data_IF_356285270847
#
_entry.id   IF_356285270847
#
_cell.length_a   1.000
_cell.length_b   1.000
_cell.length_c   1.000
_cell.angle_alpha   90.00
_cell.angle_beta   90.00
_cell.angle_gamma   90.00
#
_symmetry.space_group_name_H-M   'P 1'
#
loop_
_entity.id
_entity.type
_entity.pdbx_description
1 polymer ?
#
# COMPACT_ATOMS: atom_id res chain seq x y z
N UNK A 1 18.58 6.60 10.88
CA UNK A 1 18.42 6.56 12.09
C UNK A 1 19.92 7.74 12.07
N UNK A 2 20.84 7.19 11.91
CA UNK A 2 22.23 7.59 11.58
C UNK A 2 21.88 9.59 11.69
N UNK A 3 21.03 10.06 10.61
CA UNK A 3 20.56 10.81 9.71
C UNK A 3 20.64 12.16 10.70
N UNK A 4 19.38 11.36 11.55
CA UNK A 4 18.57 12.10 12.29
C UNK A 4 19.40 12.32 13.56
N UNK A 5 20.42 11.34 14.36
CA UNK A 5 21.29 11.98 15.47
C UNK A 5 22.21 12.78 14.45
N UNK A 6 22.65 12.34 13.57
CA UNK A 6 23.83 13.74 12.75
C UNK A 6 23.06 15.15 12.89
N UNK A 7 22.09 15.00 12.36
CA UNK A 7 21.17 16.65 11.98
C UNK A 7 20.99 17.08 13.91
N UNK A 8 20.23 15.75 14.57
CA UNK A 8 20.37 16.64 16.01
C UNK A 8 20.91 16.80 17.08
N UNK A 9 22.43 16.25 16.38
CA UNK A 9 23.95 17.09 17.12
C UNK A 9 24.68 18.09 16.40
N UNK A 10 24.31 18.40 14.88
CA UNK A 10 24.35 19.49 14.97
C UNK A 10 24.00 20.87 15.02
N UNK A 11 22.71 20.41 14.85
CA UNK A 11 21.42 21.36 15.63
C UNK A 11 21.27 21.79 17.08
N UNK A 12 21.97 21.19 17.71
CA UNK A 12 22.41 20.89 19.50
C UNK A 12 20.81 20.49 20.10
N UNK A 13 20.39 19.78 19.53
CA UNK A 13 19.21 18.96 20.45
C UNK A 13 19.38 18.02 20.92
N UNK A 14 20.45 17.18 20.36
CA UNK A 14 21.24 15.99 21.11
C UNK A 14 22.43 16.39 21.54
N UNK A 15 22.76 16.75 22.93
CA UNK A 15 24.62 16.28 23.48
C UNK A 15 24.80 14.50 24.04
N UNK A 16 25.90 14.30 23.64
CA UNK A 16 26.21 13.24 23.39
C UNK A 16 27.76 13.68 24.04
N UNK A 17 28.38 12.75 25.48
CA UNK A 17 29.59 12.32 25.54
C UNK A 17 30.55 12.11 24.69
N UNK A 18 31.61 12.24 24.94
CA UNK A 18 32.67 11.44 23.83
C UNK A 18 32.81 10.01 24.17
N UNK A 19 32.84 8.72 23.00
CA UNK A 19 32.65 7.92 23.02
C UNK A 19 31.34 6.56 23.54
N UNK A 20 29.90 7.91 23.74
CA UNK A 20 28.87 7.11 23.40
C UNK A 20 28.55 6.80 22.56
N UNK A 21 29.02 7.04 20.96
CA UNK A 21 28.24 6.13 19.97
C UNK A 21 29.56 5.43 19.84
N UNK A 22 29.60 4.02 19.16
CA UNK A 22 30.21 3.20 18.83
C UNK A 22 30.37 2.37 17.45
N UNK A 23 30.97 2.14 16.71
CA UNK A 23 30.95 1.43 15.69
C UNK A 23 30.57 -0.11 15.63
N UNK A 24 29.64 -0.52 14.52
CA UNK A 24 28.67 -1.95 14.85
C UNK A 24 29.78 -3.06 14.68
N UNK A 25 30.89 -2.87 14.28
CA UNK A 25 31.89 -3.81 14.34
C UNK A 25 32.67 -3.98 15.79
N UNK A 26 32.73 -2.89 16.94
CA UNK A 26 33.12 -2.58 17.89
C UNK A 26 31.95 -3.81 19.18
N UNK A 27 30.52 -3.48 18.49
CA UNK A 27 29.85 -4.61 19.37
C UNK A 27 30.26 -5.22 20.36
N UNK A 28 30.76 -6.20 19.74
CA UNK A 28 31.75 -7.41 20.24
C UNK A 28 32.70 -7.38 21.47
N UNK A 29 33.23 -5.89 21.35
CA UNK A 29 34.46 -5.45 22.52
C UNK A 29 34.18 -4.99 23.74
N UNK A 30 32.23 -4.79 23.88
CA UNK A 30 31.39 -4.83 25.27
C UNK A 30 30.98 -5.76 25.55
N UNK A 31 30.74 -5.77 27.00
CA UNK A 31 29.85 -6.75 27.68
C UNK A 31 28.40 -6.56 27.10
N UNK A 32 27.42 -7.30 27.18
CA UNK A 32 26.22 -7.42 26.91
C UNK A 32 25.68 -6.42 27.63
N UNK A 33 25.85 -5.82 28.86
CA UNK A 33 25.03 -5.16 29.76
C UNK A 33 25.42 -3.45 29.09
N UNK A 34 26.20 -3.64 28.37
CA UNK A 34 27.18 -1.85 27.76
C UNK A 34 26.64 -1.60 26.99
N UNK A 35 25.87 -2.81 25.94
CA UNK A 35 25.57 -2.03 24.60
C UNK A 35 23.83 -1.98 24.47
N UNK A 36 23.29 -0.65 23.91
CA UNK A 36 21.99 -0.33 23.15
C UNK A 36 22.14 -0.56 21.66
N UNK A 37 21.63 -1.15 21.14
CA UNK A 37 21.29 -0.88 19.41
C UNK A 37 20.33 0.20 19.47
N UNK A 38 19.83 1.02 19.17
CA UNK A 38 18.93 2.14 18.26
C UNK A 38 19.12 2.05 17.09
N UNK A 39 17.84 1.51 16.50
CA UNK A 39 17.70 1.02 15.08
C UNK A 39 16.06 1.72 14.58
N UNK A 40 16.14 1.61 13.32
CA UNK A 40 14.83 1.38 12.55
C UNK A 40 13.79 0.23 12.30
N UNK A 41 12.63 0.54 12.09
CA UNK A 41 11.57 -0.75 12.06
C UNK A 41 10.63 -1.40 13.53
N UNK A 42 10.06 -0.19 13.88
CA UNK A 42 9.26 -0.23 14.82
C UNK A 42 7.97 -0.45 14.20
N UNK A 43 7.33 -0.40 13.31
CA UNK A 43 6.57 -0.47 12.22
C UNK A 43 6.62 -1.74 11.52
N UNK A 44 7.54 -2.61 11.27
CA UNK A 44 7.67 -4.05 10.74
C UNK A 44 7.95 -4.03 9.36
N UNK A 45 8.34 -2.74 9.03
CA UNK A 45 9.15 -2.81 7.41
C UNK A 45 10.47 -3.67 7.22
N UNK A 46 9.82 -4.75 6.66
CA UNK A 46 11.05 -5.77 6.35
C UNK A 46 12.23 -5.33 5.83
N UNK A 47 12.44 -4.57 5.30
CA UNK A 47 13.89 -4.08 5.32
C UNK A 47 14.05 -3.25 5.99
N UNK A 48 13.66 -2.91 7.22
CA UNK A 48 14.30 -2.15 8.34
C UNK A 48 15.17 -3.07 9.28
N UNK A 49 16.32 -2.45 9.88
CA UNK A 49 17.10 -2.79 10.78
C UNK A 49 16.35 -3.97 11.68
N UNK A 50 15.73 -3.79 12.16
CA UNK A 50 15.33 -4.89 13.42
C UNK A 50 14.38 -5.97 12.68
N UNK A 51 13.48 -5.60 11.58
CA UNK A 51 13.10 -6.59 10.88
C UNK A 51 14.29 -7.57 10.07
N UNK A 52 15.08 -7.27 10.08
CA UNK A 52 16.64 -8.15 9.48
C UNK A 52 17.14 -8.65 10.91
N UNK A 53 17.26 -8.22 11.62
CA UNK A 53 17.95 -8.72 13.07
C UNK A 53 17.36 -9.84 13.54
N UNK A 54 15.80 -9.58 13.72
CA UNK A 54 14.84 -10.79 13.77
C UNK A 54 14.65 -11.69 12.93
N UNK A 55 14.55 -11.50 11.40
CA UNK A 55 15.00 -12.58 10.40
C UNK A 55 16.41 -13.32 10.52
N UNK A 56 17.31 -12.87 10.94
CA UNK A 56 18.45 -13.09 11.05
C UNK A 56 19.48 -12.78 9.62
N UNK A 57 18.62 -11.72 9.06
CA UNK A 57 19.58 -11.41 7.36
C UNK A 57 19.94 -10.03 7.93
N UNK A 58 20.73 -9.60 8.91
CA UNK A 58 21.10 -8.44 9.69
C UNK A 58 22.88 -9.03 9.79
N UNK A 59 23.82 -8.08 9.00
CA UNK A 59 25.39 -8.73 8.63
C UNK A 59 25.82 -8.83 9.96
N UNK A 60 25.86 -7.85 10.82
CA UNK A 60 26.67 -7.61 11.77
C UNK A 60 26.08 -7.84 13.44
N UNK A 61 24.84 -8.16 13.22
CA UNK A 61 23.98 -8.12 14.76
C UNK A 61 22.91 -9.20 14.21
N UNK A 62 22.48 -10.12 15.47
CA UNK A 62 21.74 -10.91 15.84
C UNK A 62 21.07 -11.58 16.96
N UNK A 63 19.86 -11.66 17.00
CA UNK A 63 19.67 -11.91 18.41
C UNK A 63 20.34 -12.98 19.36
N UNK A 64 20.59 -12.53 20.47
CA UNK A 64 20.60 -13.62 21.77
C UNK A 64 19.82 -14.10 22.18
N UNK A 65 20.12 -15.01 22.97
CA UNK A 65 19.18 -15.37 24.12
C UNK A 65 19.69 -14.36 25.17
N UNK A 66 18.42 -13.99 26.04
CA UNK A 66 19.32 -12.88 26.95
C UNK A 66 18.91 -11.09 26.86
N UNK A 67 18.60 -11.18 25.33
CA UNK A 67 18.68 -9.59 24.61
C UNK A 67 17.34 -9.15 25.09
N UNK A 68 17.11 -7.94 25.20
CA UNK A 68 15.77 -7.36 25.26
C UNK A 68 14.99 -6.28 24.16
N UNK A 69 14.58 -6.44 23.26
CA UNK A 69 13.78 -5.42 22.16
C UNK A 69 12.85 -4.22 22.77
N UNK A 70 13.03 -3.44 22.79
CA UNK A 70 11.77 -2.35 22.90
C UNK A 70 11.02 -1.85 21.86
N UNK A 71 9.78 -1.90 21.47
CA UNK A 71 9.25 -0.64 20.71
C UNK A 71 8.50 -0.11 21.37
N UNK A 72 9.10 1.37 21.27
CA UNK A 72 9.54 2.94 22.01
C UNK A 72 8.21 3.40 20.79
N UNK A 73 7.23 2.83 20.38
CA UNK A 73 6.34 3.41 19.37
C UNK A 73 4.93 2.93 19.48
N UNK A 74 3.91 3.36 18.82
CA UNK A 74 2.46 2.53 18.69
C UNK A 74 2.68 2.24 16.94
N UNK A 75 1.84 0.89 17.11
CA UNK A 75 1.75 0.56 15.16
C UNK A 75 0.50 1.70 14.90
N UNK A 76 1.10 2.39 13.53
CA UNK A 76 0.36 3.38 13.11
C UNK A 76 -0.78 2.28 12.05
N UNK A 77 -2.19 2.83 12.06
CA UNK A 77 -3.52 1.86 11.24
C UNK A 77 -2.84 1.28 10.19
N UNK A 78 -2.98 0.38 9.81
CA UNK A 78 -2.27 -0.45 8.70
C UNK A 78 -1.25 -1.46 9.33
N UNK A 79 -0.45 -1.21 10.00
CA UNK A 79 0.76 -2.06 10.02
C UNK A 79 1.02 -2.86 11.34
N UNK A 80 -0.15 -2.88 11.93
CA UNK A 80 -0.21 -3.81 13.25
C UNK A 80 -0.05 -5.17 12.74
N UNK A 81 -0.71 -5.65 11.84
CA UNK A 81 -0.19 -7.08 11.00
C UNK A 81 1.21 -7.44 11.07
N UNK A 82 2.34 -6.31 10.32
CA UNK A 82 3.93 -6.43 10.47
C UNK A 82 4.15 -5.82 11.83
N UNK A 83 3.76 -5.63 12.65
CA UNK A 83 4.45 -5.38 13.89
C UNK A 83 4.12 -6.70 14.66
N UNK A 84 2.99 -6.81 14.36
CA UNK A 84 2.42 -8.67 15.26
C UNK A 84 3.77 -9.51 15.18
N UNK A 85 3.82 -9.94 13.73
CA UNK A 85 4.32 -10.63 13.09
C UNK A 85 6.21 -10.66 13.56
N UNK A 86 6.19 -9.70 13.36
CA UNK A 86 7.71 -9.39 13.85
C UNK A 86 7.87 -9.41 15.57
N UNK A 87 7.38 -9.23 16.30
CA UNK A 87 7.19 -9.52 18.05
C UNK A 87 7.11 -11.03 17.69
N UNK A 88 6.19 -11.59 17.56
CA UNK A 88 6.29 -13.18 17.19
C UNK A 88 7.28 -13.90 16.39
N UNK A 89 8.28 -13.29 15.75
CA UNK A 89 9.30 -14.06 15.26
C UNK A 89 10.59 -13.38 16.43
N UNK A 90 10.51 -12.23 17.04
CA UNK A 90 11.59 -11.92 18.16
C UNK A 90 11.16 -13.01 19.55
N UNK A 91 9.73 -13.24 19.86
CA UNK A 91 9.65 -14.22 20.67
C UNK A 91 9.86 -15.08 20.72
N UNK A 92 9.27 -15.89 19.72
CA UNK A 92 10.30 -17.09 18.90
C UNK A 92 11.52 -17.40 19.62
N UNK A 93 12.43 -16.72 19.00
CA UNK A 93 13.79 -16.39 19.44
C UNK A 93 14.27 -16.57 20.70
N UNK A 94 12.82 -16.37 21.69
CA UNK A 94 13.63 -16.71 23.50
C UNK A 94 13.78 -15.27 23.44
N UNK A 95 13.78 -14.16 22.87
CA UNK A 95 13.76 -12.65 23.37
C UNK A 95 12.91 -12.01 23.94
N UNK A 96 13.52 -11.52 24.96
CA UNK A 96 12.41 -10.74 25.89
C UNK A 96 11.94 -9.29 25.05
N UNK A 97 10.32 -8.76 24.94
CA UNK A 97 9.83 -7.84 23.89
C UNK A 97 9.11 -6.98 24.89
N UNK A 98 9.42 -5.95 25.15
CA UNK A 98 8.79 -4.64 25.62
C UNK A 98 7.79 -3.68 24.72
N UNK A 99 6.41 -4.19 24.37
CA UNK A 99 5.47 -3.08 23.50
C UNK A 99 4.36 -2.94 24.07
N UNK A 100 3.53 -2.12 23.88
CA UNK A 100 2.25 -1.14 24.28
C UNK A 100 2.24 -0.85 25.53
N UNK A 101 0.78 -0.35 25.17
CA UNK A 101 0.61 0.79 26.44
C UNK A 101 0.96 0.71 27.82
N UNK A 102 0.71 -0.09 28.21
CA UNK A 102 1.12 -1.24 29.82
C UNK A 102 2.35 -0.36 29.88
N UNK A 103 3.36 -0.20 28.93
CA UNK A 103 4.61 -0.20 29.43
C UNK A 103 5.07 1.02 29.55
N UNK A 104 4.44 2.31 29.43
CA UNK A 104 4.16 3.66 29.32
C UNK A 104 5.60 4.31 28.28
N UNK A 105 5.91 3.45 27.56
CA UNK A 105 7.48 3.61 26.54
C UNK A 105 7.22 4.69 24.99
N UNK A 106 6.06 5.08 25.30
CA UNK A 106 4.91 6.01 24.04
C UNK A 106 4.16 6.68 24.22
N UNK A 107 3.87 7.90 23.39
CA UNK A 107 2.82 9.24 23.79
C UNK A 107 3.18 9.31 22.30
N UNK A 108 1.63 9.86 21.96
CA UNK A 108 0.99 10.23 20.65
C UNK A 108 2.05 12.11 20.85
N UNK A 109 2.60 12.26 20.04
CA UNK A 109 2.68 13.79 19.28
C UNK A 109 1.97 14.76 19.22
N UNK A 110 1.00 13.83 19.00
CA UNK A 110 -0.64 14.79 18.64
C UNK A 110 -1.66 15.03 20.29
N UNK A 111 -1.77 16.11 20.78
CA UNK A 111 -2.69 16.68 22.05
C UNK A 111 -4.03 15.82 21.74
N UNK A 112 -4.36 15.40 22.88
CA UNK A 112 -5.78 14.62 23.40
C UNK A 112 -6.83 15.84 23.42
N UNK A 113 -8.00 15.72 23.78
CA UNK A 113 -9.24 16.26 23.91
C UNK A 113 -8.96 17.47 25.16
N UNK A 114 -8.08 17.51 26.16
CA UNK A 114 -8.20 18.35 27.55
C UNK A 114 -7.05 19.28 26.21
N UNK A 115 -5.96 18.63 25.35
CA UNK A 115 -5.05 19.82 25.07
C UNK A 115 -5.98 20.36 23.56
N UNK A 116 -6.58 20.09 23.29
CA UNK A 116 -7.32 20.45 22.17
C UNK A 116 -8.15 21.91 23.04
N UNK A 117 -8.80 21.11 23.52
CA UNK A 117 -9.94 22.39 24.46
C UNK A 117 -8.80 23.42 25.37
N UNK A 118 -8.25 22.97 25.68
CA UNK A 118 -6.79 24.45 26.11
C UNK A 118 -6.47 25.23 25.13
N UNK A 119 -6.22 24.93 23.75
CA UNK A 119 -6.01 25.67 22.82
C UNK A 119 -7.11 26.12 22.01
N UNK A 120 -8.26 26.10 22.24
CA UNK A 120 -9.54 26.70 22.28
C UNK A 120 -9.43 27.91 23.10
N UNK A 121 -9.47 27.24 24.64
CA UNK A 121 -9.98 28.18 25.05
C UNK A 121 -8.50 29.30 25.52
N UNK A 122 -7.35 29.50 25.02
CA UNK A 122 -6.51 30.33 25.11
C UNK A 122 -6.35 31.12 23.71
N UNK A 123 -7.49 30.52 22.72
CA UNK A 123 -6.89 31.47 21.55
C UNK A 123 -8.44 32.34 21.41
N UNK A 124 -9.65 31.37 21.93
CA UNK A 124 -11.14 32.21 21.71
C UNK A 124 -11.34 32.28 20.68
N UNK A 125 -11.07 31.52 19.48
CA UNK A 125 -11.36 31.63 17.87
C UNK A 125 -12.93 31.72 17.65
N UNK A 126 -13.04 33.19 16.63
CA UNK A 126 -14.17 33.68 16.52
C UNK A 126 -14.93 32.38 15.28
N UNK A 127 -14.36 32.14 14.50
CA UNK A 127 -14.59 31.11 13.30
C UNK A 127 -13.25 29.26 13.64
N UNK A 128 -13.94 28.35 13.57
CA UNK A 128 -13.06 27.29 13.72
C UNK A 128 -13.16 25.98 12.48
N UNK A 129 -11.33 26.10 11.84
CA UNK A 129 -11.52 24.90 11.31
C UNK A 129 -10.69 23.77 11.47
N UNK A 130 -11.68 22.74 11.91
CA UNK A 130 -10.46 21.58 12.41
C UNK A 130 -9.64 21.24 11.35
N UNK A 131 -8.61 20.85 11.37
CA UNK A 131 -7.74 20.12 10.30
C UNK A 131 -7.00 19.30 11.08
N UNK A 132 -6.13 18.73 10.01
CA UNK A 132 -4.98 17.68 10.00
C UNK A 132 -5.86 16.11 10.49
N UNK A 133 -6.99 15.98 10.01
CA UNK A 133 -7.28 14.41 10.35
C UNK A 133 -8.85 13.95 9.55
N UNK A 134 -8.92 12.41 9.56
CA UNK A 134 -10.15 12.08 8.95
C UNK A 134 -11.24 12.62 9.55
N UNK A 135 -12.27 12.74 8.16
CA UNK A 135 -13.58 13.20 8.64
C UNK A 135 -14.13 13.15 10.30
N UNK A 136 -14.20 11.83 10.73
CA UNK A 136 -14.65 11.41 11.99
C UNK A 136 -13.72 12.32 13.31
N UNK A 137 -12.42 12.62 13.09
CA UNK A 137 -11.72 13.21 13.87
C UNK A 137 -11.95 14.48 13.81
N UNK A 138 -12.20 15.02 12.69
CA UNK A 138 -12.40 16.48 12.63
C UNK A 138 -13.96 17.04 13.10
N UNK A 139 -14.47 15.94 13.27
CA UNK A 139 -15.87 15.99 13.98
C UNK A 139 -16.10 16.22 15.28
N UNK A 140 -15.47 15.24 15.72
CA UNK A 140 -14.94 15.44 17.39
C UNK A 140 -14.13 16.61 17.81
N UNK A 141 -13.38 17.08 17.00
CA UNK A 141 -12.90 18.28 17.53
C UNK A 141 -13.69 19.42 17.72
N UNK A 142 -14.62 19.90 16.19
CA UNK A 142 -15.65 20.55 16.03
C UNK A 142 -16.32 20.76 17.23
N UNK A 143 -16.91 19.51 17.62
CA UNK A 143 -17.75 19.60 18.70
C UNK A 143 -17.12 19.93 20.25
N UNK A 144 -15.35 19.87 20.31
CA UNK A 144 -14.63 20.24 21.53
C UNK A 144 -14.74 21.39 21.43
N UNK A 145 -14.89 22.44 20.50
CA UNK A 145 -14.85 23.70 19.78
C UNK A 145 -16.47 24.28 20.33
N UNK A 146 -17.37 23.71 20.18
CA UNK A 146 -18.95 24.33 20.94
C UNK A 146 -18.82 24.21 22.01
N UNK A 147 -17.98 23.47 22.76
CA UNK A 147 -17.93 22.91 24.14
C UNK A 147 -16.93 23.99 25.45
N UNK A 148 -16.10 24.64 24.00
CA UNK A 148 -15.44 25.86 25.04
C UNK A 148 -16.28 27.03 24.55
N UNK A 149 -17.48 27.11 23.71
CA UNK A 149 -17.84 28.12 23.20
C UNK A 149 -17.97 29.13 22.24
N UNK A 150 -17.30 28.12 21.30
CA UNK A 150 -17.28 28.56 19.54
C UNK A 150 -18.36 28.39 18.81
N UNK A 151 -19.41 29.34 18.34
CA UNK A 151 -20.93 29.63 17.72
C UNK A 151 -20.72 28.17 17.00
N UNK A 152 -21.41 27.48 16.20
CA UNK A 152 -21.80 25.99 15.76
C UNK A 152 -22.10 26.73 14.20
N UNK A 153 -22.58 27.25 13.94
CA UNK A 153 -22.02 28.40 12.60
C UNK A 153 -20.94 29.02 12.08
N UNK A 154 -20.23 29.16 13.19
CA UNK A 154 -18.82 29.48 12.62
C UNK A 154 -17.77 28.37 13.40
N UNK A 155 -18.23 26.92 12.67
CA UNK A 155 -17.14 26.00 12.87
C UNK A 155 -17.19 25.71 11.04
N UNK A 156 -16.35 25.23 10.83
CA UNK A 156 -16.33 24.58 9.05
C UNK A 156 -15.20 23.40 9.04
N UNK A 157 -16.12 22.36 8.77
CA UNK A 157 -15.20 20.99 8.25
C UNK A 157 -15.63 20.93 7.08
N UNK A 158 -14.19 20.69 6.18
CA UNK A 158 -13.94 21.03 4.85
C UNK A 158 -13.16 20.16 4.08
N UNK A 159 -13.34 19.82 3.03
CA UNK A 159 -12.72 18.59 2.23
C UNK A 159 -11.29 19.52 1.86
N UNK A 160 -10.63 18.92 1.12
CA UNK A 160 -9.42 19.17 0.21
C UNK A 160 -9.77 19.79 -1.11
N UNK A 161 -9.34 21.11 -1.00
CA UNK A 161 -9.73 21.81 -2.37
C UNK A 161 -11.11 23.02 -2.16
N UNK A 162 -11.63 23.39 -0.72
CA UNK A 162 -13.07 24.01 -0.66
C UNK A 162 -12.27 25.03 0.03
N UNK A 163 -12.67 26.34 -0.46
CA UNK A 163 -11.70 27.93 -0.28
C UNK A 163 -12.80 28.14 1.04
N UNK A 164 -12.36 28.44 2.28
CA UNK A 164 -13.30 29.55 3.02
C UNK A 164 -12.86 30.94 2.81
N UNK A 165 -13.65 31.67 2.82
CA UNK A 165 -13.63 33.04 2.68
C UNK A 165 -13.66 33.43 4.19
N UNK A 166 -12.84 34.58 4.96
CA UNK A 166 -12.52 34.85 5.81
C UNK A 166 -12.62 36.33 5.78
N UNK A 167 -13.53 37.19 6.89
CA UNK A 167 -13.12 38.34 6.95
C UNK A 167 -13.12 38.91 8.52
N UNK A 168 -13.28 40.12 9.25
CA UNK A 168 -13.21 39.94 10.87
C UNK A 168 -14.88 39.71 10.78
N UNK A 169 -15.54 39.69 10.09
CA UNK A 169 -17.06 39.80 10.56
C UNK A 169 -18.11 38.68 9.96
N UNK A 170 -17.93 38.15 9.04
CA UNK A 170 -17.95 36.72 8.23
C UNK A 170 -17.30 35.87 7.80
N UNK A 171 -17.46 34.66 8.10
CA UNK A 171 -16.82 33.15 7.44
C UNK A 171 -17.98 32.43 6.31
N UNK A 172 -17.56 32.42 5.38
CA UNK A 172 -18.53 31.10 4.44
C UNK A 172 -17.15 30.50 3.59
N UNK A 173 -17.86 29.55 3.08
CA UNK A 173 -17.31 28.77 1.71
C UNK A 173 -17.10 29.41 0.50
N UNK A 174 -17.09 29.84 -0.25
CA UNK A 174 -16.76 30.46 -0.90
C UNK A 174 -16.34 30.01 -2.67
N UNK A 175 -16.11 28.59 -2.92
CA UNK A 175 -16.01 27.75 -3.76
C UNK A 175 -15.06 26.71 -3.28
N UNK A 176 -14.95 25.78 -4.57
CA UNK A 176 -13.70 24.96 -4.68
C UNK A 176 -12.81 24.66 -5.89
N UNK A 177 -11.79 24.29 -5.44
CA UNK A 177 -10.70 24.29 -6.98
C UNK A 177 -10.41 22.89 -6.75
N UNK A 178 -10.04 22.14 -7.98
CA UNK A 178 -9.93 20.75 -8.31
C UNK A 178 -8.21 20.72 -7.10
N UNK A 179 -8.54 20.05 -6.09
CA UNK A 179 -7.07 19.42 -5.24
C UNK A 179 -7.08 17.88 -5.74
N UNK A 180 -6.44 17.48 -6.15
CA UNK A 180 -6.06 16.03 -6.37
C UNK A 180 -5.05 14.84 -6.02
N UNK A 181 -5.07 13.94 -5.72
CA UNK A 181 -3.80 13.06 -5.39
C UNK A 181 -2.33 13.13 -6.09
N UNK A 182 -1.56 12.96 -6.14
CA UNK A 182 -1.24 12.75 -7.24
C UNK A 182 0.14 11.85 -6.57
N UNK A 183 -0.18 10.48 -7.28
CA UNK A 183 0.75 9.52 -7.17
C UNK A 183 2.50 8.97 -7.40
N UNK A 184 3.43 8.87 -6.34
CA UNK A 184 4.61 8.71 -7.19
C UNK A 184 5.17 7.34 -6.99
N UNK A 185 5.63 7.18 -8.38
CA UNK A 185 5.97 5.58 -8.14
C UNK A 185 7.74 5.93 -8.95
N UNK A 186 8.30 5.10 -8.06
CA UNK A 186 10.02 5.73 -8.76
C UNK A 186 10.23 7.05 -9.15
N UNK A 187 10.57 7.27 -10.15
CA UNK A 187 10.70 8.33 -10.90
C UNK A 187 9.84 8.70 -11.83
N UNK A 188 8.55 8.09 -11.97
CA UNK A 188 7.54 8.53 -12.68
C UNK A 188 6.56 9.34 -11.54
N UNK A 189 6.48 10.82 -11.71
CA UNK A 189 5.37 11.45 -10.95
C UNK A 189 4.48 11.92 -11.88
N UNK A 190 3.05 11.32 -11.20
CA UNK A 190 1.55 11.95 -11.33
C UNK A 190 0.95 11.20 -13.03
N UNK A 191 1.88 10.09 -13.36
CA UNK A 191 1.75 9.13 -14.66
C UNK A 191 0.96 8.08 -13.99
N UNK A 192 0.75 7.63 -12.81
CA UNK A 192 -0.18 6.15 -12.28
C UNK A 192 -1.28 7.20 -11.68
N UNK A 193 -2.05 6.81 -12.85
CA UNK A 193 -3.89 7.36 -12.96
C UNK A 193 -4.38 5.85 -12.11
N UNK A 194 -5.87 6.39 -11.22
CA UNK A 194 -6.42 5.47 -10.95
C UNK A 194 -6.42 4.28 -11.36
N UNK A 195 -6.86 4.29 -12.85
CA UNK A 195 -6.86 3.13 -14.23
C UNK A 195 -5.73 2.01 -13.77
N UNK A 196 -4.44 2.73 -13.55
CA UNK A 196 -3.47 1.26 -13.75
C UNK A 196 -3.32 1.01 -12.24
N UNK A 197 -3.80 2.31 -10.62
CA UNK A 197 -3.63 0.95 -10.07
C UNK A 197 -5.06 -0.36 -10.02
N UNK A 198 -6.16 0.60 -10.52
CA UNK A 198 -7.10 -1.00 -10.81
C UNK A 198 -6.58 -1.88 -11.63
N UNK A 199 -6.03 -1.74 -12.37
CA UNK A 199 -5.78 -2.70 -13.39
C UNK A 199 -4.54 -3.58 -12.35
N UNK A 200 -3.29 -3.02 -11.26
CA UNK A 200 -2.73 -3.80 -10.26
C UNK A 200 -3.64 -4.36 -9.23
N UNK A 201 -5.06 -4.12 -8.58
CA UNK A 201 -5.72 -4.42 -8.30
C UNK A 201 -5.97 -5.54 -8.72
N UNK A 202 -6.77 -5.61 -9.79
CA UNK A 202 -7.15 -6.71 -10.29
C UNK A 202 -7.13 -8.01 -10.65
N UNK A 203 -5.54 -7.78 -11.40
CA UNK A 203 -4.50 -8.54 -11.25
C UNK A 203 -3.53 -9.30 -10.45
N UNK A 204 -3.78 -8.35 -8.74
CA UNK A 204 -3.29 -8.66 -7.45
C UNK A 204 -4.29 -9.88 -6.96
N UNK A 205 -5.45 -9.77 -7.09
CA UNK A 205 -6.93 -10.44 -6.62
C UNK A 205 -6.74 -11.42 -7.49
N UNK A 206 -7.15 -11.21 -9.19
CA UNK A 206 -7.64 -12.62 -9.87
C UNK A 206 -6.22 -13.54 -10.73
N UNK A 207 -5.22 -12.27 -10.55
CA UNK A 207 -4.47 -13.21 -11.94
C UNK A 207 -4.78 -12.45 -13.37
N UNK A 208 -4.14 -13.53 -14.22
CA UNK A 208 -4.18 -13.20 -15.07
C UNK A 208 -4.02 -14.10 -16.43
N UNK A 209 -4.65 -14.66 -17.29
CA UNK A 209 -4.99 -15.36 -18.47
C UNK A 209 -4.54 -14.70 -19.78
N UNK A 210 -3.33 -15.02 -20.44
CA UNK A 210 -3.54 -14.25 -21.81
C UNK A 210 -3.48 -15.63 -22.57
N UNK A 211 -4.27 -15.50 -23.95
CA UNK A 211 -4.99 -16.30 -24.63
C UNK A 211 -4.61 -15.92 -26.37
N UNK A 212 -3.63 -17.10 -26.61
CA UNK A 212 -3.13 -16.28 -27.91
C UNK A 212 -3.20 -17.51 -29.11
N UNK A 213 -3.48 -16.90 -30.21
CA UNK A 213 -3.59 -17.68 -31.26
C UNK A 213 -3.02 -16.86 -32.43
N UNK A 214 -2.53 -17.54 -33.63
CA UNK A 214 -2.28 -17.14 -34.64
C UNK A 214 -3.18 -17.47 -35.94
N UNK A 215 -4.06 -17.00 -36.32
CA UNK A 215 -4.52 -16.34 -37.48
C UNK A 215 -4.69 -15.93 -39.38
N UNK A 216 -4.79 -16.69 -39.75
CA UNK A 216 -5.60 -15.70 -40.98
C UNK A 216 -6.88 -15.67 -41.06
N UNK A 217 -6.55 -14.04 -41.75
CA UNK A 217 -8.31 -13.87 -42.01
C UNK A 217 -8.38 -14.57 -43.24
N UNK A 218 -7.71 -14.41 -44.15
CA UNK A 218 -7.84 -14.82 -45.76
C UNK A 218 -8.51 -15.65 -46.02
N UNK A 219 -7.66 -17.00 -45.51
CA UNK A 219 -8.22 -18.02 -45.36
C UNK A 219 -9.03 -18.52 -44.43
N UNK A 220 -9.37 -17.49 -43.75
CA UNK A 220 -10.55 -17.95 -42.29
C UNK A 220 -10.24 -19.12 -41.79
N UNK A 221 -8.43 -19.72 -41.32
CA UNK A 221 -8.20 -20.64 -40.61
C UNK A 221 -7.22 -19.83 -39.25
N UNK A 222 -7.11 -20.92 -38.42
CA UNK A 222 -5.72 -20.67 -37.33
C UNK A 222 -4.75 -21.67 -37.61
N UNK A 223 -3.67 -20.74 -37.59
CA UNK A 223 -2.84 -21.27 -38.19
C UNK A 223 -1.63 -21.84 -36.95
N UNK A 224 -1.84 -21.28 -36.35
CA UNK A 224 -1.04 -21.95 -34.77
C UNK A 224 -2.21 -21.46 -33.92
N UNK A 225 -2.16 -22.23 -32.28
CA UNK A 225 -2.66 -22.15 -30.72
C UNK A 225 -3.90 -22.34 -31.44
N UNK A 226 -4.82 -22.03 -30.17
CA UNK A 226 -4.68 -21.10 -29.39
C UNK A 226 -4.00 -21.84 -28.18
N UNK A 227 -3.10 -21.01 -27.49
CA UNK A 227 -2.43 -21.11 -26.33
C UNK A 227 -2.76 -20.62 -25.08
N UNK A 228 -2.77 -21.02 -23.74
CA UNK A 228 -3.16 -20.67 -22.97
C UNK A 228 -2.08 -20.19 -21.54
N UNK A 229 -1.08 -18.73 -21.55
CA UNK A 229 -0.40 -18.64 -20.41
C UNK A 229 -1.38 -18.15 -18.95
N UNK A 230 -0.99 -18.72 -18.22
CA UNK A 230 -1.52 -17.78 -16.59
C UNK A 230 -0.48 -17.59 -16.09
N UNK A 231 -0.79 -16.38 -15.22
CA UNK A 231 0.62 -15.87 -13.80
C UNK A 231 -0.91 -15.61 -12.88
N UNK A 232 -0.70 -16.06 -11.85
CA UNK A 232 -1.34 -15.32 -10.26
C UNK A 232 -2.81 -16.06 -10.32
N UNK A 233 -3.49 -16.54 -11.75
CA UNK A 233 -4.85 -17.28 -11.42
C UNK A 233 -4.69 -18.46 -11.48
N UNK A 234 -4.19 -19.85 -11.94
CA UNK A 234 -4.34 -21.14 -11.61
C UNK A 234 -2.60 -21.83 -11.66
N UNK A 235 -2.59 -22.84 -11.12
CA UNK A 235 -1.15 -23.45 -11.40
C UNK A 235 -1.27 -24.50 -12.44
N UNK A 236 -0.19 -23.95 -13.37
CA UNK A 236 -0.67 -24.47 -14.60
C UNK A 236 -0.33 -26.18 -14.38
N UNK A 237 0.87 -26.46 -13.80
CA UNK A 237 0.98 -27.92 -13.41
C UNK A 237 -0.31 -28.50 -12.87
N UNK A 238 -0.89 -28.23 -12.06
CA UNK A 238 -2.33 -29.09 -11.86
C UNK A 238 -3.44 -28.98 -12.41
N UNK A 239 -3.47 -27.77 -13.51
CA UNK A 239 -4.45 -27.35 -14.17
C UNK A 239 -5.06 -27.97 -15.32
N UNK A 240 -4.45 -28.81 -15.96
CA UNK A 240 -3.86 -29.44 -17.28
C UNK A 240 -5.51 -29.86 -17.87
N UNK A 241 -6.11 -30.37 -17.31
CA UNK A 241 -8.06 -30.12 -17.64
C UNK A 241 -8.63 -29.06 -17.95
N UNK A 242 -8.20 -27.63 -16.90
CA UNK A 242 -9.12 -26.95 -17.47
C UNK A 242 -8.44 -26.20 -18.41
N UNK A 243 -7.06 -26.12 -18.82
CA UNK A 243 -6.12 -25.76 -19.79
C UNK A 243 -6.69 -26.14 -20.92
N UNK A 244 -6.91 -27.83 -20.59
CA UNK A 244 -7.38 -28.38 -21.88
C UNK A 244 -8.80 -28.11 -22.79
N UNK A 245 -9.72 -27.70 -21.80
CA UNK A 245 -10.91 -27.19 -22.19
C UNK A 245 -11.20 -25.78 -22.89
N UNK A 246 -10.17 -25.52 -22.02
CA UNK A 246 -9.89 -24.01 -22.37
C UNK A 246 -9.89 -23.20 -23.67
N UNK A 247 -8.66 -24.32 -24.36
CA UNK A 247 -8.42 -24.11 -25.74
C UNK A 247 -9.33 -25.02 -26.56
N UNK A 248 -10.12 -25.53 -26.15
CA UNK A 248 -10.94 -26.29 -26.99
C UNK A 248 -12.30 -25.20 -27.01
N UNK A 249 -12.42 -24.50 -26.12
CA UNK A 249 -13.14 -23.19 -26.19
C UNK A 249 -13.28 -22.33 -26.93
N UNK A 250 -11.82 -21.99 -26.57
CA UNK A 250 -11.28 -20.89 -27.80
C UNK A 250 -11.10 -21.31 -29.11
N UNK A 251 -10.56 -22.71 -29.66
CA UNK A 251 -10.67 -23.06 -30.97
C UNK A 251 -12.07 -22.68 -31.48
N UNK A 252 -13.19 -23.10 -30.86
CA UNK A 252 -14.68 -23.06 -31.19
C UNK A 252 -14.82 -21.84 -31.34
N UNK A 253 -14.36 -20.82 -30.19
CA UNK A 253 -14.70 -19.09 -30.04
C UNK A 253 -14.41 -18.51 -31.51
N UNK A 254 -12.85 -18.89 -31.78
CA UNK A 254 -12.23 -18.08 -32.90
C UNK A 254 -12.63 -18.89 -34.46
N UNK A 255 -12.78 -19.71 -34.71
CA UNK A 255 -13.37 -20.63 -35.14
C UNK A 255 -14.75 -19.99 -35.89
N UNK A 256 -15.52 -19.71 -35.14
CA UNK A 256 -17.18 -19.05 -35.24
C UNK A 256 -16.60 -18.13 -35.90
N UNK A 257 -15.83 -17.14 -34.89
CA UNK A 257 -15.68 -15.86 -35.37
C UNK A 257 -14.92 -15.71 -36.91
N UNK A 258 -14.22 -16.25 -37.73
CA UNK A 258 -13.34 -16.11 -38.19
C UNK A 258 -14.15 -16.24 -39.82
N UNK A 259 -15.28 -17.14 -39.36
CA UNK A 259 -16.66 -17.76 -40.48
C UNK A 259 -17.03 -16.37 -40.88
N UNK A 260 -17.50 -15.30 -39.80
CA UNK A 260 -18.25 -13.97 -40.34
C UNK A 260 -17.28 -13.32 -41.29
N UNK A 261 -18.29 -13.07 -42.02
CA UNK A 261 -17.89 -11.85 -43.05
C UNK A 261 -17.32 -10.34 -42.99
N UNK A 262 -17.54 -9.96 -41.64
CA UNK A 262 -17.13 -8.50 -41.12
C UNK A 262 -15.72 -9.38 -39.70
N UNK A 263 -15.28 -10.78 -39.83
CA UNK A 263 -13.72 -11.18 -39.03
C UNK A 263 -12.89 -10.01 -38.93
N UNK A 264 -12.71 -9.24 -37.78
CA UNK A 264 -11.64 -8.87 -37.44
C UNK A 264 -11.36 -9.21 -36.25
N UNK A 265 -9.54 -8.25 -36.49
CA UNK A 265 -8.81 -8.67 -35.27
C UNK A 265 -9.91 -8.04 -33.62
N UNK A 266 -10.57 -7.33 -33.72
CA UNK A 266 -11.35 -6.78 -32.39
C UNK A 266 -12.68 -7.70 -32.57
N UNK A 267 -13.05 -8.30 -33.06
CA UNK A 267 -14.43 -9.56 -33.05
C UNK A 267 -14.05 -10.72 -33.15
N UNK A 268 -12.57 -11.26 -32.78
CA UNK A 268 -11.82 -12.01 -32.62
C UNK A 268 -11.22 -12.40 -31.49
N UNK A 269 -10.90 -11.26 -31.28
CA UNK A 269 -10.45 -11.00 -29.45
C UNK A 269 -11.77 -10.75 -28.43
N UNK A 270 -13.01 -10.20 -29.33
CA UNK A 270 -14.57 -9.98 -28.47
C UNK A 270 -14.90 -11.40 -28.30
N UNK A 271 -14.75 -12.32 -29.21
CA UNK A 271 -14.97 -13.70 -28.94
C UNK A 271 -13.96 -14.61 -27.76
N UNK A 272 -13.45 -14.38 -27.91
CA UNK A 272 -12.21 -15.02 -26.68
C UNK A 272 -12.66 -14.92 -25.29
N UNK A 273 -12.58 -13.40 -25.14
CA UNK A 273 -12.63 -13.31 -23.87
C UNK A 273 -14.50 -13.81 -23.55
N UNK A 274 -15.29 -13.37 -24.63
CA UNK A 274 -16.82 -13.80 -24.09
C UNK A 274 -16.84 -15.34 -23.95
N UNK A 275 -16.37 -15.96 -24.54
CA UNK A 275 -16.19 -17.42 -24.63
C UNK A 275 -15.72 -18.39 -23.47
N UNK A 276 -14.59 -17.55 -22.66
CA UNK A 276 -13.59 -18.12 -21.73
C UNK A 276 -13.77 -17.89 -20.42
N UNK A 277 -14.35 -16.30 -20.38
CA UNK A 277 -14.83 -15.70 -19.18
C UNK A 277 -15.75 -16.41 -18.44
N UNK A 278 -16.77 -16.65 -18.85
CA UNK A 278 -17.94 -17.55 -17.64
C UNK A 278 -17.48 -19.31 -17.49
N UNK A 279 -16.85 -19.79 -18.36
CA UNK A 279 -16.05 -21.03 -18.55
C UNK A 279 -15.16 -20.97 -17.29
N UNK A 280 -14.43 -19.93 -17.23
CA UNK A 280 -12.90 -19.40 -16.15
C UNK A 280 -13.77 -19.49 -14.69
N UNK A 281 -14.99 -18.50 -14.58
CA UNK A 281 -15.67 -18.23 -13.36
C UNK A 281 -16.50 -19.57 -12.97
N UNK A 282 -17.02 -20.07 -13.67
CA UNK A 282 -17.78 -21.54 -13.03
C UNK A 282 -16.87 -22.60 -12.19
N UNK A 283 -15.94 -22.60 -13.29
CA UNK A 283 -14.60 -23.85 -12.56
C UNK A 283 -13.92 -23.00 -11.25
N UNK A 284 -14.03 -21.68 -11.51
CA UNK A 284 -12.82 -21.41 -10.02
C UNK A 284 -13.50 -19.91 -9.41
N UNK A 285 -14.62 -20.00 -9.41
CA UNK A 285 -15.41 -18.60 -8.74
C UNK A 285 -14.05 -17.20 -9.04
N UNK A 286 -13.37 -17.02 -9.63
CA UNK A 286 -12.55 -16.22 -9.92
C UNK A 286 -12.80 -15.56 -11.92
N UNK A 287 -12.12 -14.25 -11.59
CA UNK A 287 -12.58 -13.24 -12.97
C UNK A 287 -11.12 -12.78 -13.44
N UNK A 288 -10.05 -13.90 -13.54
CA UNK A 288 -8.69 -13.18 -14.28
C UNK A 288 -9.27 -12.09 -15.37
N UNK A 289 -8.11 -11.22 -15.32
CA UNK A 289 -7.78 -10.47 -16.53
C UNK A 289 -7.68 -11.34 -18.00
N UNK A 290 -8.59 -11.16 -18.94
CA UNK A 290 -8.58 -11.89 -19.85
C UNK A 290 -7.47 -10.79 -21.33
N UNK A 291 -6.51 -11.26 -21.37
CA UNK A 291 -5.99 -10.67 -22.09
C UNK A 291 -5.83 -11.51 -23.93
N UNK A 292 -6.35 -10.75 -25.07
CA UNK A 292 -6.26 -11.97 -25.66
C UNK A 292 -5.21 -11.66 -26.78
N UNK A 293 -4.74 -12.41 -27.57
CA UNK A 293 -3.24 -11.91 -28.27
C UNK A 293 -3.65 -12.57 -29.79
N UNK A 294 -4.29 -11.98 -30.95
CA UNK A 294 -4.09 -12.46 -32.06
C UNK A 294 -2.65 -12.31 -32.97
N UNK A 295 -2.34 -12.79 -33.62
CA UNK A 295 -1.18 -12.82 -34.43
C UNK A 295 -1.47 -13.08 -35.83
N UNK A 296 -0.75 -12.15 -36.80
CA UNK A 296 -1.48 -12.56 -38.52
C UNK A 296 -0.07 -13.04 -38.73
N UNK A 297 0.15 -14.11 -40.02
CA UNK A 297 1.17 -14.14 -41.10
C UNK A 297 1.56 -12.88 -41.68
N UNK A 298 3.01 -12.61 -41.61
CA UNK A 298 3.32 -11.76 -42.29
C UNK A 298 2.99 -11.47 -43.84
N UNK A 299 2.35 -10.49 -44.27
CA UNK A 299 2.38 -9.85 -45.36
C UNK A 299 3.83 -10.48 -46.40
N UNK A 300 4.21 -11.23 -47.30
CA UNK A 300 5.06 -11.36 -48.32
C UNK A 300 4.62 -10.53 -48.95
N UNK A 301 5.44 -9.45 -49.38
CA UNK A 301 5.63 -8.06 -50.03
C UNK A 301 6.31 -8.77 -51.44
#
# INVERSE_FOLDING_TARGET
MEKAIVNGIELGYIKAPKGTFIEPNEIKDYPAGEVLILCTGSQGEPMAALSRIANGTHRQVQLQPGDTVIFSSSPIPGNTTSVNKLINIISEAGVEVIHGKINNIHTSGHGGQQEQKLMLRLIKPKYFMPVHGEYRMQKVHAGLAVDTGVEKDNIFIMSNGDVLALTANSARIAGHFNAQDIYVDGNRIGEIGAAVLKDRRDLSEDGVVLAVATVDFKSKMILSGPDILSRGFVYMRESGDLIRQSQRILFNAIRIALKNKDASIQSVNGAIVNAIRPFLYENTEREPIIIPMILTPDEEE
#
